data_IF_564007030479
#
_entry.id   IF_564007030479
#
_cell.length_a   1.000
_cell.length_b   1.000
_cell.length_c   1.000
_cell.angle_alpha   90.00
_cell.angle_beta   90.00
_cell.angle_gamma   90.00
#
_symmetry.space_group_name_H-M   'P 1'
#
loop_
_entity.id
_entity.type
_entity.pdbx_description
1 polymer ?
#
# COMPACT_ATOMS: atom_id res chain seq x y z
N UNK A 1 6.48 9.35 17.36
CA UNK A 1 7.50 8.98 15.77
C UNK A 1 6.11 8.76 14.79
N UNK A 2 5.96 9.32 13.41
CA UNK A 2 5.21 9.28 12.30
C UNK A 2 5.10 8.32 11.05
N UNK A 3 4.64 7.38 10.93
CA UNK A 3 4.26 7.26 9.70
C UNK A 3 3.06 7.77 8.14
N UNK A 4 3.65 7.69 6.82
CA UNK A 4 3.14 8.07 6.43
C UNK A 4 2.92 6.79 5.13
N UNK A 5 1.30 6.22 4.75
CA UNK A 5 2.01 5.50 3.70
C UNK A 5 0.89 5.66 2.72
N UNK A 6 1.46 6.15 1.29
CA UNK A 6 0.85 6.74 0.06
C UNK A 6 0.86 5.11 -0.77
N UNK A 7 -0.55 4.40 -0.41
CA UNK A 7 -1.10 3.51 -1.65
C UNK A 7 -1.73 3.78 -2.53
N UNK A 8 -2.05 3.25 -3.37
CA UNK A 8 -2.66 3.52 -4.59
C UNK A 8 -4.38 3.81 -4.30
N UNK A 9 -4.66 3.81 -3.57
CA UNK A 9 -6.32 4.44 -3.08
C UNK A 9 -6.36 5.64 -2.42
N UNK A 10 -5.52 5.26 -1.32
CA UNK A 10 -5.46 6.05 0.14
C UNK A 10 -4.34 6.62 0.04
N UNK A 11 -3.91 7.55 0.67
CA UNK A 11 -3.00 7.93 1.97
C UNK A 11 -3.09 7.93 3.57
N UNK A 12 -2.69 7.22 4.15
CA UNK A 12 -2.60 7.68 6.00
C UNK A 12 -1.33 8.09 6.40
N UNK A 13 -1.92 8.59 7.51
CA UNK A 13 -1.09 9.31 8.53
C UNK A 13 -1.09 8.95 9.58
N UNK A 14 -0.28 8.21 10.60
CA UNK A 14 -0.26 7.82 11.68
C UNK A 14 0.99 8.50 12.83
N UNK A 15 0.78 8.85 13.94
CA UNK A 15 1.78 9.62 14.85
C UNK A 15 1.35 9.32 16.57
N UNK A 16 2.49 8.48 16.91
CA UNK A 16 2.41 7.45 17.99
C UNK A 16 3.64 7.99 18.91
N UNK A 17 2.96 7.78 20.12
CA UNK A 17 3.73 8.64 21.26
C UNK A 17 5.55 7.39 21.71
N UNK A 18 5.22 7.75 22.86
CA UNK A 18 7.03 6.64 22.96
C UNK A 18 6.41 5.39 23.36
N UNK A 19 5.11 5.51 23.92
CA UNK A 19 4.20 4.00 24.52
C UNK A 19 3.43 3.05 22.73
N UNK A 20 3.63 3.69 22.14
CA UNK A 20 3.22 3.29 21.24
C UNK A 20 1.53 3.79 21.07
N UNK A 21 1.20 4.55 21.30
CA UNK A 21 -0.27 4.46 21.48
C UNK A 21 -0.47 5.92 20.31
N UNK A 22 -1.36 5.96 19.75
CA UNK A 22 -1.67 6.63 18.39
C UNK A 22 -2.44 7.97 18.97
N UNK A 23 -1.93 9.24 19.04
CA UNK A 23 -1.72 10.17 19.14
C UNK A 23 -2.81 11.14 18.03
N UNK A 24 -2.45 10.79 16.79
CA UNK A 24 -3.02 11.01 15.39
C UNK A 24 -3.16 9.94 14.58
N UNK A 25 -4.28 10.12 13.84
CA UNK A 25 -4.74 9.03 12.67
C UNK A 25 -5.68 9.13 11.92
N UNK A 26 -5.26 9.71 10.48
CA UNK A 26 -6.06 10.26 9.59
C UNK A 26 -6.03 9.43 8.49
N UNK A 27 -6.85 9.33 7.04
CA UNK A 27 -6.65 8.45 6.26
C UNK A 27 -7.30 9.36 4.89
N UNK A 28 -6.82 9.72 3.75
CA UNK A 28 -7.34 10.83 3.01
C UNK A 28 -7.35 9.68 1.69
N UNK A 29 -8.77 9.67 0.87
CA UNK A 29 -8.56 8.99 -0.19
C UNK A 29 -8.57 9.87 -1.24
N UNK A 30 -6.81 9.38 -1.59
CA UNK A 30 -5.87 10.49 -2.63
C UNK A 30 -6.40 9.82 -4.49
N UNK A 31 -7.10 8.51 -4.41
CA UNK A 31 -6.96 7.61 -5.81
C UNK A 31 -6.36 8.14 -6.67
N UNK A 32 -4.95 7.82 -6.11
CA UNK A 32 -3.53 8.27 -7.21
C UNK A 32 -3.35 7.34 -8.08
N UNK A 33 -3.82 6.08 -8.24
CA UNK A 33 -4.27 4.85 -9.24
C UNK A 33 -5.47 5.29 -10.26
N UNK A 34 -6.00 6.22 -10.37
CA UNK A 34 -7.49 6.29 -10.62
C UNK A 34 -7.03 6.44 -12.71
N UNK A 35 -7.51 5.42 -13.31
CA UNK A 35 -6.75 5.76 -14.54
C UNK A 35 -5.81 4.96 -15.14
N UNK A 36 -4.75 4.54 -14.11
CA UNK A 36 -3.60 4.27 -14.43
C UNK A 36 -3.50 3.00 -15.45
N UNK A 37 -4.55 2.07 -15.66
CA UNK A 37 -4.86 0.85 -15.87
C UNK A 37 -4.87 1.32 -17.54
N UNK A 38 -4.86 2.63 -18.13
CA UNK A 38 -5.04 2.99 -19.62
C UNK A 38 -4.15 3.49 -19.56
N UNK A 39 -3.43 4.52 -18.73
CA UNK A 39 -2.51 5.51 -19.18
C UNK A 39 -1.44 5.39 -18.47
N UNK A 40 -0.80 4.24 -17.51
CA UNK A 40 0.29 4.01 -17.33
C UNK A 40 0.90 5.13 -16.43
N UNK A 41 0.01 6.39 -16.12
CA UNK A 41 0.60 7.55 -15.48
C UNK A 41 -0.70 8.01 -14.57
N UNK A 42 -0.05 8.94 -14.01
CA UNK A 42 -1.26 9.72 -13.10
C UNK A 42 -1.92 11.08 -13.33
N UNK A 43 -3.23 10.84 -13.20
CA UNK A 43 -3.74 12.22 -14.15
C UNK A 43 -3.70 13.28 -13.20
N UNK A 44 -3.75 14.90 -13.70
CA UNK A 44 -3.80 15.87 -13.22
C UNK A 44 -4.37 15.81 -11.79
N UNK A 45 -5.72 15.18 -11.63
CA UNK A 45 -6.63 15.34 -10.93
C UNK A 45 -5.98 14.68 -9.60
N UNK A 46 -5.62 12.85 -9.88
CA UNK A 46 -4.77 12.71 -8.89
C UNK A 46 -3.59 12.50 -8.27
N UNK A 47 -2.98 13.95 -8.76
CA UNK A 47 -1.52 14.48 -8.18
C UNK A 47 -1.92 15.50 -7.61
N UNK A 48 -2.84 15.86 -7.95
CA UNK A 48 -3.31 17.47 -6.79
C UNK A 48 -3.67 16.85 -5.46
N UNK A 49 -5.18 15.78 -5.84
CA UNK A 49 -5.41 15.20 -4.56
C UNK A 49 -4.23 14.32 -3.99
N UNK A 50 -3.52 14.09 -4.52
CA UNK A 50 -1.98 13.55 -3.37
C UNK A 50 -1.31 14.63 -2.81
N UNK A 51 -1.23 15.17 -3.53
CA UNK A 51 -0.33 16.72 -3.18
C UNK A 51 -1.13 17.60 -2.09
N UNK A 52 -2.51 17.42 -2.32
CA UNK A 52 -3.50 18.61 -1.12
C UNK A 52 -2.72 17.38 0.19
N UNK A 53 -3.64 16.36 0.07
CA UNK A 53 -3.51 15.17 1.48
C UNK A 53 -2.11 15.00 2.01
N UNK A 54 -1.05 15.53 1.35
CA UNK A 54 0.58 15.25 1.98
C UNK A 54 1.15 16.73 1.99
N UNK A 55 0.40 18.20 2.01
CA UNK A 55 0.16 18.89 2.26
C UNK A 55 0.10 19.28 3.67
N UNK A 56 -1.77 18.65 3.82
CA UNK A 56 -2.04 18.18 5.34
C UNK A 56 -1.09 17.30 5.88
N UNK A 57 -0.77 16.52 5.66
CA UNK A 57 0.12 15.90 6.59
C UNK A 57 1.17 16.25 7.14
N UNK A 58 2.19 17.00 5.90
CA UNK A 58 3.10 18.12 6.32
C UNK A 58 2.77 19.07 7.17
N UNK A 59 1.92 19.81 7.18
CA UNK A 59 1.61 20.65 8.57
C UNK A 59 1.51 19.66 9.65
N UNK A 60 0.60 18.65 10.08
CA UNK A 60 0.75 17.97 10.96
C UNK A 60 2.31 17.35 11.56
N UNK A 61 3.07 17.00 10.45
CA UNK A 61 3.91 16.95 11.09
C UNK A 61 5.43 18.06 11.64
N UNK A 62 4.69 18.96 10.95
CA UNK A 62 5.45 20.15 11.80
C UNK A 62 4.88 20.60 13.11
N UNK A 63 3.80 20.37 13.23
CA UNK A 63 3.17 20.69 14.35
C UNK A 63 3.64 19.57 15.76
N UNK A 64 4.24 18.17 15.61
CA UNK A 64 4.59 17.02 16.17
C UNK A 64 5.67 17.48 16.43
N UNK A 65 6.96 17.96 15.59
CA UNK A 65 8.61 18.03 15.48
C UNK A 65 8.62 16.57 15.70
N UNK A 66 8.07 15.56 15.19
CA UNK A 66 8.92 14.07 15.23
C UNK A 66 9.24 13.41 14.30
N UNK A 67 10.36 12.46 14.21
CA UNK A 67 10.86 11.46 13.23
C UNK A 67 9.56 11.09 12.83
N UNK A 68 9.96 11.03 11.56
CA UNK A 68 9.04 10.03 10.43
C UNK A 68 9.45 9.23 9.39
N UNK A 69 8.79 8.54 9.20
CA UNK A 69 8.69 7.72 7.35
C UNK A 69 7.63 7.67 6.55
N UNK A 70 8.18 8.19 5.42
CA UNK A 70 6.99 8.03 4.75
C UNK A 70 7.12 7.34 3.29
N UNK A 71 6.30 6.88 3.07
CA UNK A 71 6.39 5.64 1.82
C UNK A 71 5.56 5.69 1.09
N UNK A 72 5.62 5.03 -0.24
CA UNK A 72 4.88 5.14 -1.33
C UNK A 72 4.91 3.30 -1.84
N UNK A 73 3.99 3.32 -2.36
CA UNK A 73 3.54 1.80 -2.78
C UNK A 73 3.78 1.86 -4.01
N UNK A 74 3.12 0.26 -4.89
CA UNK A 74 2.13 -0.05 -6.14
C UNK A 74 2.35 0.99 -7.39
N UNK A 75 1.59 2.27 -6.61
CA UNK A 75 1.14 3.21 -7.72
C UNK A 75 2.35 3.96 -8.29
N UNK A 76 3.06 4.37 -6.95
CA UNK A 76 4.36 5.12 -7.88
C UNK A 76 5.47 4.74 -8.55
N UNK A 77 5.13 2.92 -8.19
CA UNK A 77 6.66 2.09 -8.73
C UNK A 77 5.99 1.66 -9.79
N UNK A 78 5.05 1.57 -10.05
CA UNK A 78 4.47 1.70 -11.97
C UNK A 78 4.36 2.99 -12.59
N UNK A 79 3.95 3.86 -11.88
CA UNK A 79 3.28 5.44 -12.82
C UNK A 79 5.01 5.78 -13.62
N UNK A 80 4.46 6.01 -15.10
CA UNK A 80 5.64 6.40 -15.59
C UNK A 80 6.14 7.86 -14.95
N UNK A 81 5.26 8.75 -14.58
CA UNK A 81 5.06 9.80 -14.23
C UNK A 81 5.49 9.97 -12.36
N UNK A 82 5.42 8.65 -11.59
CA UNK A 82 5.75 8.28 -10.56
C UNK A 82 7.12 9.42 -9.76
N UNK A 83 8.39 9.22 -10.99
CA UNK A 83 9.27 10.08 -10.19
C UNK A 83 9.29 11.53 -10.32
N UNK A 84 8.42 12.27 -11.08
CA UNK A 84 7.77 13.57 -11.50
C UNK A 84 6.71 13.90 -9.95
N UNK A 85 6.01 12.84 -9.54
CA UNK A 85 5.35 13.20 -8.63
C UNK A 85 5.72 13.12 -7.29
N UNK A 86 7.07 12.35 -6.82
CA UNK A 86 7.80 12.28 -5.50
C UNK A 86 8.51 13.76 -5.87
N UNK A 87 9.34 14.07 -6.81
CA UNK A 87 9.73 15.48 -6.89
C UNK A 87 9.11 16.62 -6.02
N UNK A 88 7.83 16.69 -6.68
CA UNK A 88 6.80 17.29 -6.43
C UNK A 88 6.12 17.64 -4.99
N UNK A 89 6.23 16.00 -4.14
CA UNK A 89 5.79 15.96 -2.92
C UNK A 89 6.69 16.27 -1.99
N UNK A 90 8.54 15.92 -2.08
CA UNK A 90 9.58 17.14 -1.81
C UNK A 90 9.48 18.46 -1.84
N UNK A 91 8.72 19.21 -3.08
CA UNK A 91 8.93 20.38 -2.71
C UNK A 91 7.87 21.42 -2.60
N UNK A 92 6.72 20.53 -2.49
CA UNK A 92 5.60 21.21 -2.20
C UNK A 92 5.03 20.74 -0.84
N UNK A 93 5.29 19.64 -0.11
CA UNK A 93 4.90 19.46 0.97
C UNK A 93 5.91 18.89 2.16
N UNK A 94 7.12 19.48 1.65
CA UNK A 94 8.35 18.76 2.36
C UNK A 94 8.56 17.85 3.02
N UNK A 95 7.67 16.33 2.41
CA UNK A 95 7.76 15.20 2.98
C UNK A 95 8.87 14.60 1.73
N UNK A 96 9.96 13.59 2.33
CA UNK A 96 10.78 13.03 1.96
C UNK A 96 10.24 11.43 2.03
N UNK A 97 9.46 11.70 0.84
CA UNK A 97 8.67 9.84 0.21
C UNK A 97 9.66 8.95 -0.43
N UNK A 98 9.76 7.81 0.09
CA UNK A 98 10.41 6.77 -0.22
C UNK A 98 9.70 5.54 -0.79
N UNK A 99 9.95 5.63 -2.32
CA UNK A 99 9.48 4.02 -3.22
C UNK A 99 10.10 3.23 -2.10
N UNK A 100 8.88 1.83 -2.12
CA UNK A 100 9.15 0.91 -1.35
C UNK A 100 9.07 -0.27 -2.52
N UNK A 101 9.75 -1.58 -2.47
CA UNK A 101 10.04 -2.66 -3.30
C UNK A 101 8.55 -3.70 -2.62
N UNK A 102 8.16 -4.55 -3.45
CA UNK A 102 7.25 -5.31 -2.74
C UNK A 102 7.73 -6.40 -1.49
N UNK A 103 9.15 -6.69 -1.65
CA UNK A 103 9.83 -7.24 -0.01
C UNK A 103 9.71 -6.52 0.80
N UNK A 104 9.61 -4.54 0.57
CA UNK A 104 9.90 -4.13 1.97
C UNK A 104 8.61 -4.03 2.21
N UNK A 105 7.42 -3.97 1.08
CA UNK A 105 6.19 -3.52 1.84
C UNK A 105 5.71 -4.87 2.52
N UNK A 106 5.87 -6.11 2.00
CA UNK A 106 5.08 -7.67 2.21
C UNK A 106 6.19 -7.68 3.84
N UNK A 107 7.58 -6.80 4.26
CA UNK A 107 8.13 -7.00 5.70
C UNK A 107 7.54 -6.11 6.36
N UNK A 108 6.92 -5.03 6.15
CA UNK A 108 6.14 -3.43 7.22
C UNK A 108 5.07 -4.50 7.18
N UNK A 109 4.15 -4.89 5.92
CA UNK A 109 2.74 -5.66 6.56
C UNK A 109 2.93 -6.49 7.69
N UNK A 110 3.44 -7.00 7.60
CA UNK A 110 4.17 -8.60 8.52
C UNK A 110 4.19 -8.47 10.32
N UNK A 111 5.17 -6.91 9.79
CA UNK A 111 5.06 -6.54 10.88
C UNK A 111 4.03 -5.72 11.87
N UNK A 112 3.57 -5.08 11.06
CA UNK A 112 1.89 -4.51 11.57
C UNK A 112 1.11 -5.54 11.92
N UNK A 113 0.48 -6.47 11.08
CA UNK A 113 0.07 -7.69 11.41
C UNK A 113 0.05 -8.56 12.56
N UNK A 114 1.75 -9.20 12.70
CA UNK A 114 2.59 -9.52 13.82
C UNK A 114 1.74 -9.53 15.14
N UNK A 115 1.20 -7.78 15.68
CA UNK A 115 0.93 -7.21 16.99
C UNK A 115 -0.27 -7.91 17.00
N UNK A 116 -1.07 -8.26 16.36
CA UNK A 116 -2.77 -8.94 16.45
C UNK A 116 -2.69 -9.94 15.87
N UNK A 117 -1.66 -10.77 15.95
CA UNK A 117 -1.72 -12.46 15.72
C UNK A 117 -1.69 -13.69 16.69
N UNK A 118 -2.37 -14.38 16.80
CA UNK A 118 -2.80 -15.15 17.61
C UNK A 118 -1.18 -16.11 18.38
N UNK A 119 -0.94 -15.39 19.37
CA UNK A 119 0.65 -15.31 20.05
C UNK A 119 0.98 -17.11 20.33
N UNK A 120 -0.04 -18.10 19.71
CA UNK A 120 0.04 -19.65 19.99
C UNK A 120 0.40 -20.29 18.92
N UNK A 121 0.50 -19.58 17.98
CA UNK A 121 0.44 -19.95 16.61
C UNK A 121 2.20 -19.82 16.11
N UNK A 122 2.65 -21.01 15.61
CA UNK A 122 3.46 -20.91 14.83
C UNK A 122 4.31 -20.58 13.84
N UNK A 123 3.51 -20.32 13.16
CA UNK A 123 3.30 -19.38 11.34
C UNK A 123 2.06 -18.62 11.38
N UNK A 124 2.41 -17.13 10.42
CA UNK A 124 1.37 -16.24 9.99
C UNK A 124 1.49 -16.42 8.71
N UNK A 125 0.18 -16.40 8.08
CA UNK A 125 -0.34 -15.87 6.90
C UNK A 125 -0.73 -14.50 6.75
N UNK A 126 -0.51 -13.44 6.14
CA UNK A 126 -0.62 -12.18 5.93
C UNK A 126 -1.53 -12.11 4.51
N UNK A 127 -2.65 -11.84 4.14
CA UNK A 127 -2.94 -10.83 2.95
C UNK A 127 -3.07 -9.90 3.32
N UNK A 128 -2.36 -9.17 2.41
CA UNK A 128 -2.80 -7.73 2.40
C UNK A 128 -3.05 -7.07 0.78
N UNK A 129 -4.72 -6.62 0.52
CA UNK A 129 -5.26 -6.29 -0.26
C UNK A 129 -5.29 -4.32 -0.40
N UNK A 130 -4.34 -4.81 -1.20
CA UNK A 130 -4.24 -2.90 -1.96
C UNK A 130 -5.24 -2.67 -2.79
N UNK A 131 -4.63 -1.34 -3.07
CA UNK A 131 -5.82 -0.93 -4.59
C UNK A 131 -5.01 -1.15 -5.84
N UNK A 132 -3.92 -1.19 -5.78
CA UNK A 132 -3.29 -1.69 -7.23
C UNK A 132 -2.21 -3.34 -7.01
N UNK A 133 -2.36 -4.06 -6.47
CA UNK A 133 -1.63 -5.07 -5.65
C UNK A 133 -2.16 -5.92 -4.58
N UNK A 134 -1.88 -7.10 -4.14
CA UNK A 134 -2.43 -7.66 -3.06
C UNK A 134 -0.92 -8.71 -3.08
N UNK A 135 -0.55 -8.62 -1.33
CA UNK A 135 0.66 -9.17 -1.23
C UNK A 135 0.01 -10.45 -0.08
N UNK A 136 0.74 -12.11 -0.36
CA UNK A 136 0.58 -13.03 -0.04
C UNK A 136 2.10 -13.11 1.07
N UNK A 137 1.81 -13.25 2.46
CA UNK A 137 3.06 -13.62 3.25
C UNK A 137 3.12 -14.72 3.86
N UNK A 138 4.11 -15.68 3.93
CA UNK A 138 3.65 -16.60 4.75
C UNK A 138 5.00 -16.71 5.77
N UNK A 139 5.13 -16.58 7.02
CA UNK A 139 5.98 -16.18 7.89
C UNK A 139 6.42 -17.01 9.16
N UNK A 140 7.41 -17.62 10.01
CA UNK A 140 7.55 -17.69 11.24
C UNK A 140 7.19 -16.56 12.37
N UNK A 141 6.11 -16.89 12.98
CA UNK A 141 5.56 -15.59 14.04
C UNK A 141 7.13 -15.46 15.01
N UNK A 142 7.84 -16.52 15.30
CA UNK A 142 8.98 -16.20 17.00
C UNK A 142 9.42 -15.02 16.22
N UNK A 143 10.13 -14.78 15.17
CA UNK A 143 11.05 -14.25 14.47
C UNK A 143 10.98 -13.33 13.35
N UNK A 144 9.65 -13.05 13.09
CA UNK A 144 9.11 -12.47 11.41
C UNK A 144 9.77 -13.50 10.26
N UNK A 145 10.54 -14.09 10.30
CA UNK A 145 11.06 -14.80 9.06
C UNK A 145 10.03 -15.12 8.11
N UNK A 146 10.14 -14.49 7.09
CA UNK A 146 9.58 -14.41 5.86
C UNK A 146 9.94 -16.23 5.03
N UNK A 147 8.67 -17.17 5.15
CA UNK A 147 9.39 -18.28 4.47
C UNK A 147 8.88 -18.12 2.82
N UNK A 148 7.89 -17.75 2.56
CA UNK A 148 7.59 -17.08 1.16
C UNK A 148 7.11 -15.90 1.28
N UNK A 149 6.88 -15.11 -0.14
CA UNK A 149 5.69 -13.80 -0.10
C UNK A 149 5.68 -13.74 -1.59
N UNK A 150 4.37 -13.72 -2.21
CA UNK A 150 4.08 -13.18 -3.62
C UNK A 150 3.45 -11.51 -3.59
N UNK A 151 3.88 -10.79 -4.48
CA UNK A 151 2.84 -9.91 -5.07
C UNK A 151 2.20 -10.05 -5.85
N UNK A 152 0.99 -10.23 -6.45
CA UNK A 152 -0.12 -10.25 -7.36
C UNK A 152 -0.64 -8.94 -7.96
N UNK A 153 -0.37 -8.72 -9.13
CA UNK A 153 -0.42 -6.97 -9.71
C UNK A 153 -2.14 -6.82 -10.10
N UNK A 154 -2.43 -7.43 -9.16
CA UNK A 154 -3.80 -6.85 -8.78
C UNK A 154 -4.57 -6.51 -7.48
N UNK A 155 -5.16 -5.81 -7.09
CA UNK A 155 -5.61 -5.11 -5.95
C UNK A 155 -6.97 -4.89 -6.40
N UNK A 156 -7.70 -4.53 -5.44
CA UNK A 156 -9.50 -3.96 -5.01
C UNK A 156 -9.50 -2.84 -6.54
N UNK A 157 -9.19 -2.26 -6.47
CA UNK A 157 -9.22 -0.86 -7.76
C UNK A 157 -9.17 -1.67 -9.23
N UNK A 158 -7.42 -1.99 -9.36
CA UNK A 158 -7.02 -1.73 -10.95
C UNK A 158 -8.00 -3.55 -11.33
N UNK A 159 -8.10 -4.20 -10.37
CA UNK A 159 -8.81 -5.94 -10.76
C UNK A 159 -10.78 -5.19 -11.23
N UNK A 160 -11.05 -4.59 -10.38
CA UNK A 160 -12.59 -4.01 -10.70
C UNK A 160 -12.39 -3.21 -12.20
N UNK A 161 -11.75 -2.28 -12.45
CA UNK A 161 -11.31 -1.57 -13.52
C UNK A 161 -10.67 -2.47 -14.66
N UNK A 162 -10.12 -3.22 -14.71
CA UNK A 162 -9.66 -4.04 -15.89
C UNK A 162 -10.74 -5.12 -16.22
N UNK A 163 -11.44 -5.95 -15.20
CA UNK A 163 -12.46 -6.59 -15.64
C UNK A 163 -14.08 -6.36 -15.49
N UNK A 164 -14.17 -5.13 -15.22
CA UNK A 164 -15.55 -4.31 -15.67
C UNK A 164 -15.95 -4.69 -14.54
N UNK A 165 -15.64 -5.19 -13.09
CA UNK A 165 -16.10 -5.71 -12.25
C UNK A 165 -16.99 -4.34 -11.13
N UNK A 166 -18.26 -4.16 -11.09
CA UNK A 166 -18.94 -3.03 -10.40
C UNK A 166 -19.96 -3.34 -9.56
N UNK A 167 -20.47 -4.74 -9.84
CA UNK A 167 -21.25 -5.35 -9.05
C UNK A 167 -20.62 -6.72 -8.93
N UNK A 168 -21.55 -7.98 -7.90
CA UNK A 168 -21.03 -9.25 -8.01
C UNK A 168 -21.45 -9.89 -10.07
N UNK A 169 -20.29 -10.38 -10.52
CA UNK A 169 -20.56 -11.14 -11.67
C UNK A 169 -20.14 -12.40 -11.61
N UNK A 170 -20.64 -13.30 -11.40
CA UNK A 170 -20.23 -14.66 -10.97
C UNK A 170 -18.88 -15.16 -12.56
N UNK A 171 -19.44 -14.86 -13.45
CA UNK A 171 -18.87 -15.05 -14.63
C UNK A 171 -17.15 -14.28 -14.52
N UNK A 172 -17.37 -13.07 -14.51
CA UNK A 172 -15.98 -12.07 -14.39
C UNK A 172 -15.33 -12.62 -13.19
N UNK A 173 -15.73 -12.71 -11.81
CA UNK A 173 -15.16 -13.96 -10.56
C UNK A 173 -14.47 -14.74 -11.13
N UNK A 174 -15.11 -16.00 -11.71
CA UNK A 174 -14.37 -16.70 -12.61
C UNK A 174 -13.44 -16.41 -13.63
N UNK A 175 -13.08 -15.65 -14.19
CA UNK A 175 -12.16 -15.08 -14.92
C UNK A 175 -11.20 -14.27 -14.02
N UNK A 176 -11.42 -13.44 -13.34
CA UNK A 176 -10.36 -13.08 -12.34
C UNK A 176 -9.67 -14.10 -11.93
N UNK A 177 -10.40 -15.05 -11.10
CA UNK A 177 -9.94 -16.36 -10.62
C UNK A 177 -9.37 -17.38 -11.34
N UNK A 178 -8.93 -17.37 -12.02
CA UNK A 178 -8.30 -18.10 -13.46
C UNK A 178 -7.02 -17.41 -13.77
N UNK A 179 -7.25 -15.67 -13.66
CA UNK A 179 -6.00 -15.08 -13.94
C UNK A 179 -5.50 -15.23 -13.00
N UNK A 180 -5.72 -14.99 -11.18
CA UNK A 180 -4.48 -15.45 -10.37
C UNK A 180 -4.35 -16.59 -9.83
N UNK A 181 -4.48 -17.76 -10.91
CA UNK A 181 -4.63 -18.92 -9.86
C UNK A 181 -3.05 -19.17 -10.11
N UNK A 182 -2.14 -18.56 -11.36
CA UNK A 182 -1.21 -19.27 -11.29
C UNK A 182 0.03 -18.25 -10.72
N UNK A 183 -0.42 -17.21 -9.85
CA UNK A 183 0.46 -16.88 -8.75
C UNK A 183 0.36 -17.26 -7.69
N UNK A 184 -0.96 -17.58 -6.96
CA UNK A 184 -0.97 -18.85 -6.53
C UNK A 184 -0.49 -20.35 -6.41
N UNK A 185 -0.65 -20.52 -7.25
CA UNK A 185 -0.30 -21.89 -7.61
C UNK A 185 1.80 -22.21 -7.26
N UNK A 186 2.41 -20.70 -7.51
CA UNK A 186 3.63 -20.62 -7.23
C UNK A 186 4.12 -20.34 -5.87
N UNK A 187 2.86 -19.89 -4.94
CA UNK A 187 2.98 -19.39 -3.16
C UNK A 187 3.06 -20.83 -2.76
N UNK A 188 2.27 -21.65 -3.88
CA UNK A 188 2.19 -23.13 -2.77
C UNK A 188 3.00 -24.00 -3.10
N UNK A 189 4.55 -23.59 -3.65
CA UNK A 189 5.67 -24.60 -4.21
C UNK A 189 6.63 -24.37 -3.66
N UNK A 190 6.73 -22.84 -2.73
CA UNK A 190 7.89 -22.38 -1.82
C UNK A 190 7.66 -23.53 -0.58
#
# INVERSE_FOLDING_TARGET
YAAIDLGTNSCRMVVADETGHYVYNQSAATRLGEGMSRHNCFTPEAISRGIDALKEFGSVLGNFQCRYRAIATAACRMATNGAEFINRVQKECNINLEVIDPKEEARLNLLGALSNADKNKPYVLVYDIGGGSTEITLAKRSNAQIISTISIPFGARNASEHFGINDYDEQKAQIFAREISSYVARFKKE
#
